data_IF_909393144597
#
_entry.id   IF_909393144597
#
_cell.length_a   1.000
_cell.length_b   1.000
_cell.length_c   1.000
_cell.angle_alpha   90.00
_cell.angle_beta   90.00
_cell.angle_gamma   90.00
#
_symmetry.space_group_name_H-M   'P 1'
#
loop_
_entity.id
_entity.type
_entity.pdbx_description
1 polymer ?
#
# COMPACT_ATOMS: atom_id res chain seq x y z
N UNK A 1 0.04 -17.19 -2.72
CA UNK A 1 -0.27 -18.21 -2.69
C UNK A 1 -0.89 -19.64 -3.79
N UNK A 2 0.16 -20.25 -3.86
CA UNK A 2 0.47 -21.41 -4.57
C UNK A 2 1.67 -22.45 -4.04
N UNK A 3 0.89 -23.01 -2.94
CA UNK A 3 1.90 -24.20 -2.62
C UNK A 3 0.91 -25.03 -1.75
N UNK A 4 0.15 -26.43 -1.05
CA UNK A 4 -0.68 -26.92 -0.31
C UNK A 4 -1.77 -26.97 -0.99
N UNK A 5 -2.01 -27.79 -2.30
CA UNK A 5 -3.06 -28.22 -2.82
C UNK A 5 -2.32 -30.22 -2.88
N UNK A 6 -3.03 -30.96 -3.07
CA UNK A 6 -2.99 -32.46 -2.53
C UNK A 6 -2.88 -33.03 -1.04
N UNK A 7 -3.80 -33.58 -0.16
CA UNK A 7 -3.93 -35.01 -0.69
C UNK A 7 -5.34 -35.10 0.33
N UNK A 8 -6.59 -35.80 -0.44
CA UNK A 8 -7.14 -36.87 -0.45
C UNK A 8 -8.09 -37.43 -0.69
N UNK A 9 -8.41 -37.96 -1.77
CA UNK A 9 -9.91 -38.88 -2.50
C UNK A 9 -10.44 -40.10 -1.27
N UNK A 10 -11.66 -39.46 -1.36
CA UNK A 10 -12.27 -40.89 -1.54
C UNK A 10 -12.75 -41.68 -0.53
N UNK A 11 -13.89 -41.85 0.24
CA UNK A 11 -14.87 -43.12 0.23
C UNK A 11 -16.24 -43.14 0.51
N UNK A 12 -17.19 -43.63 -0.33
CA UNK A 12 -18.37 -43.22 -0.33
C UNK A 12 -19.25 -44.29 0.64
N UNK A 13 -20.50 -44.07 1.32
CA UNK A 13 -21.40 -45.23 1.35
C UNK A 13 -22.72 -44.36 1.92
N UNK A 14 -23.64 -44.75 0.89
CA UNK A 14 -25.40 -44.69 1.11
C UNK A 14 -25.71 -44.61 2.29
N UNK A 15 -27.18 -44.06 2.39
CA UNK A 15 -27.89 -44.38 3.38
C UNK A 15 -29.05 -43.36 3.77
N UNK A 16 -29.57 -43.13 2.68
CA UNK A 16 -31.09 -42.37 2.60
C UNK A 16 -32.56 -42.78 3.71
N UNK A 17 -33.00 -41.79 4.50
CA UNK A 17 -33.99 -42.24 5.36
C UNK A 17 -34.70 -40.58 5.80
N UNK A 18 -35.76 -40.64 4.46
CA UNK A 18 -37.10 -39.83 4.45
C UNK A 18 -37.62 -39.90 6.00
N UNK A 19 -37.63 -38.65 6.58
CA UNK A 19 -38.75 -38.70 7.76
C UNK A 19 -39.01 -36.70 7.14
N UNK A 20 -40.18 -36.69 6.59
CA UNK A 20 -41.24 -35.50 6.96
C UNK A 20 -41.89 -35.24 8.12
N UNK A 21 -41.55 -34.00 8.82
CA UNK A 21 -42.67 -33.70 9.53
C UNK A 21 -42.66 -32.27 9.70
N UNK A 22 -43.76 -31.76 9.64
CA UNK A 22 -44.47 -30.15 9.56
C UNK A 22 -43.46 -28.76 10.33
N UNK A 23 -43.50 -27.71 8.81
CA UNK A 23 -43.42 -26.78 9.46
C UNK A 23 -44.69 -25.98 10.67
N UNK A 24 -44.02 -25.36 11.63
CA UNK A 24 -45.10 -23.93 12.14
C UNK A 24 -44.80 -22.90 11.67
N UNK A 25 -45.73 -22.17 11.01
CA UNK A 25 -46.26 -21.05 10.59
C UNK A 25 -45.04 -19.83 11.56
N UNK A 26 -45.02 -18.85 11.24
CA UNK A 26 -44.60 -17.73 11.33
C UNK A 26 -45.71 -16.97 11.92
N UNK A 27 -46.04 -16.56 13.33
CA UNK A 27 -46.63 -15.53 13.77
C UNK A 27 -45.90 -14.16 13.77
N UNK A 28 -45.57 -13.18 13.58
CA UNK A 28 -45.05 -12.14 13.79
C UNK A 28 -45.83 -11.34 15.36
N UNK A 29 -44.47 -11.34 16.07
CA UNK A 29 -44.66 -10.26 16.95
C UNK A 29 -43.57 -9.43 17.11
N UNK A 30 -44.02 -8.28 17.01
CA UNK A 30 -43.35 -7.19 17.08
C UNK A 30 -43.14 -6.66 18.82
N UNK A 31 -42.27 -6.95 19.34
CA UNK A 31 -41.85 -6.75 20.41
C UNK A 31 -40.21 -6.07 20.19
N UNK A 32 -40.16 -4.83 21.07
CA UNK A 32 -38.69 -4.40 21.06
C UNK A 32 -37.71 -5.52 21.44
N UNK A 33 -36.54 -6.02 21.43
CA UNK A 33 -35.85 -7.50 21.98
C UNK A 33 -35.66 -6.87 23.28
N UNK A 34 -35.75 -7.47 24.28
CA UNK A 34 -35.59 -7.35 25.81
C UNK A 34 -34.21 -7.29 25.67
N UNK A 35 -33.57 -5.88 27.13
CA UNK A 35 -32.28 -5.68 27.08
C UNK A 35 -31.46 -7.36 27.85
N UNK A 36 -31.03 -7.79 26.73
CA UNK A 36 -29.73 -9.10 27.03
C UNK A 36 -28.43 -8.56 27.62
N UNK A 37 -28.35 -8.96 28.77
CA UNK A 37 -27.31 -8.80 29.82
C UNK A 37 -27.00 -8.19 29.11
N UNK A 38 -25.74 -6.68 29.98
CA UNK A 38 -25.12 -6.14 29.79
C UNK A 38 -23.27 -6.58 29.71
N UNK A 39 -23.39 -7.30 28.60
CA UNK A 39 -21.73 -7.78 28.08
C UNK A 39 -20.77 -7.01 29.00
N UNK A 40 -20.16 -6.87 29.48
CA UNK A 40 -18.80 -5.87 29.97
C UNK A 40 -17.49 -6.13 28.55
N UNK A 41 -17.17 -5.33 27.89
CA UNK A 41 -16.07 -4.82 27.25
C UNK A 41 -15.33 -6.29 27.34
N UNK A 42 -14.77 -6.79 28.40
CA UNK A 42 -13.70 -8.16 28.62
C UNK A 42 -14.91 -9.49 27.75
N UNK A 43 -16.07 -9.29 28.57
CA UNK A 43 -16.63 -10.81 27.75
C UNK A 43 -17.00 -10.58 26.60
N UNK A 44 -17.39 -9.28 25.69
CA UNK A 44 -17.08 -9.18 24.11
C UNK A 44 -16.15 -9.13 23.58
N UNK A 45 -14.97 -9.13 24.33
CA UNK A 45 -13.56 -9.16 23.75
C UNK A 45 -13.35 -10.68 23.67
N UNK A 46 -13.59 -11.34 24.95
CA UNK A 46 -13.33 -12.97 25.16
C UNK A 46 -14.56 -13.69 24.43
N UNK A 47 -15.33 -13.19 23.97
CA UNK A 47 -16.57 -13.93 23.00
C UNK A 47 -15.59 -13.77 21.65
N UNK A 48 -15.44 -12.33 21.26
CA UNK A 48 -14.87 -12.38 19.96
C UNK A 48 -13.52 -13.47 19.88
N UNK A 49 -12.71 -14.03 20.56
CA UNK A 49 -11.37 -14.81 20.40
C UNK A 49 -12.12 -16.21 20.33
N UNK A 50 -13.06 -16.54 21.09
CA UNK A 50 -13.86 -17.51 21.43
C UNK A 50 -14.25 -18.33 19.69
N UNK A 51 -14.74 -17.05 18.71
CA UNK A 51 -15.47 -17.17 17.08
C UNK A 51 -13.86 -18.11 16.79
N UNK A 52 -12.67 -17.74 16.71
CA UNK A 52 -11.65 -18.10 15.78
C UNK A 52 -11.38 -19.49 16.57
N UNK A 53 -11.84 -19.91 17.99
CA UNK A 53 -10.84 -21.31 18.77
C UNK A 53 -12.06 -22.30 18.77
N UNK A 54 -13.14 -21.72 18.12
CA UNK A 54 -13.97 -22.84 18.54
C UNK A 54 -14.96 -23.70 17.39
N UNK A 55 -15.68 -24.61 17.46
CA UNK A 55 -16.05 -25.75 16.35
C UNK A 55 -17.69 -24.96 15.77
N UNK A 56 -17.76 -25.33 14.70
CA UNK A 56 -19.20 -24.22 14.76
C UNK A 56 -20.70 -24.69 15.14
N UNK A 57 -20.79 -25.87 15.63
CA UNK A 57 -21.87 -25.57 17.01
C UNK A 57 -21.75 -25.04 18.13
N UNK A 58 -20.39 -24.92 18.43
CA UNK A 58 -19.83 -23.74 19.95
C UNK A 58 -20.08 -22.10 19.56
N UNK A 59 -19.34 -22.32 18.29
CA UNK A 59 -19.40 -20.56 17.70
C UNK A 59 -20.98 -20.19 17.63
N UNK A 60 -21.93 -20.65 17.27
CA UNK A 60 -23.25 -20.67 17.02
C UNK A 60 -23.86 -19.63 18.25
N UNK A 61 -23.67 -20.46 19.24
CA UNK A 61 -23.79 -20.34 20.84
C UNK A 61 -23.34 -18.49 20.86
N UNK A 62 -21.73 -18.50 20.70
CA UNK A 62 -21.03 -17.02 20.87
C UNK A 62 -21.61 -16.29 20.09
N UNK A 63 -22.23 -16.75 18.68
CA UNK A 63 -22.62 -15.96 18.07
C UNK A 63 -24.10 -15.23 18.56
N UNK A 64 -24.78 -15.78 18.73
CA UNK A 64 -26.27 -15.59 19.55
C UNK A 64 -26.31 -14.72 20.46
N UNK A 65 -25.58 -14.69 21.24
CA UNK A 65 -25.23 -13.33 22.71
C UNK A 65 -24.75 -12.32 22.08
N UNK A 66 -23.83 -12.38 21.43
CA UNK A 66 -23.41 -10.88 20.80
C UNK A 66 -24.73 -10.39 19.83
N UNK A 67 -25.41 -11.38 19.17
CA UNK A 67 -26.81 -10.78 18.25
C UNK A 67 -27.43 -9.83 19.30
N UNK A 68 -27.67 -10.85 20.49
CA UNK A 68 -28.74 -10.34 21.46
C UNK A 68 -28.66 -9.46 22.35
N UNK A 69 -26.96 -9.12 21.85
CA UNK A 69 -26.90 -7.69 22.83
C UNK A 69 -27.34 -6.42 22.08
N UNK A 70 -27.03 -6.96 20.69
CA UNK A 70 -27.64 -5.96 19.94
C UNK A 70 -26.75 -4.41 19.11
N UNK A 71 -25.66 -4.45 19.92
CA UNK A 71 -24.31 -3.39 19.67
C UNK A 71 -23.22 -4.01 18.15
N UNK A 72 -23.38 -2.90 17.60
CA UNK A 72 -22.69 -2.58 16.65
C UNK A 72 -20.42 -2.97 16.55
N UNK A 73 -20.53 -2.47 17.77
CA UNK A 73 -19.00 -2.37 17.95
C UNK A 73 -18.24 -3.74 17.83
N UNK A 74 -19.07 -4.81 17.72
CA UNK A 74 -18.46 -6.40 17.93
C UNK A 74 -18.27 -6.23 16.09
N UNK A 75 -19.06 -5.66 15.31
CA UNK A 75 -18.64 -5.90 13.85
C UNK A 75 -17.51 -5.95 13.27
N UNK A 76 -16.61 -4.95 13.77
CA UNK A 76 -14.99 -4.83 12.94
C UNK A 76 -14.23 -6.46 13.44
N UNK A 77 -15.01 -7.49 14.69
CA UNK A 77 -13.99 -8.39 15.00
C UNK A 77 -14.92 -9.84 14.03
N UNK A 78 -16.32 -9.73 14.21
CA UNK A 78 -16.42 -10.39 12.61
C UNK A 78 -16.14 -10.24 11.57
N UNK A 79 -16.21 -8.95 11.08
CA UNK A 79 -15.43 -9.08 10.30
C UNK A 79 -14.14 -9.46 9.80
N UNK A 80 -13.28 -9.49 10.77
CA UNK A 80 -11.77 -9.84 10.85
C UNK A 80 -11.94 -11.84 11.04
N UNK A 81 -12.82 -12.05 11.89
CA UNK A 81 -12.98 -13.66 11.81
C UNK A 81 -13.32 -14.22 10.71
N UNK A 82 -14.44 -13.55 9.79
CA UNK A 82 -14.79 -13.86 8.47
C UNK A 82 -13.11 -13.98 7.29
N UNK A 83 -12.06 -13.61 7.87
CA UNK A 83 -11.12 -13.69 6.80
C UNK A 83 -10.51 -14.82 6.82
N UNK A 84 -10.92 -15.66 8.20
CA UNK A 84 -9.93 -17.21 8.58
C UNK A 84 -10.80 -17.90 8.88
N UNK A 85 -12.30 -18.25 8.63
CA UNK A 85 -13.27 -19.07 8.81
C UNK A 85 -13.60 -19.61 7.30
N UNK A 86 -12.73 -19.63 6.72
CA UNK A 86 -13.42 -20.26 5.51
C UNK A 86 -14.41 -21.28 4.96
N UNK A 87 -14.12 -22.33 6.04
CA UNK A 87 -14.92 -23.17 5.99
C UNK A 87 -16.51 -23.54 6.39
N UNK A 88 -17.10 -22.34 6.76
CA UNK A 88 -18.40 -21.99 7.53
C UNK A 88 -17.79 -20.97 7.92
N UNK A 89 -18.84 -19.73 6.65
CA UNK A 89 -18.62 -18.44 7.03
C UNK A 89 -20.01 -18.08 7.70
N UNK A 90 -21.14 -19.10 7.49
CA UNK A 90 -22.50 -18.25 7.66
C UNK A 90 -22.74 -17.80 9.00
N UNK A 91 -22.47 -18.23 9.65
CA UNK A 91 -23.17 -17.86 11.27
C UNK A 91 -22.58 -16.43 11.68
N UNK A 92 -21.51 -15.89 11.06
CA UNK A 92 -20.57 -14.50 10.70
C UNK A 92 -21.33 -14.07 10.04
N UNK A 93 -21.89 -14.56 8.77
CA UNK A 93 -22.52 -13.14 7.84
C UNK A 93 -23.92 -12.98 8.81
N UNK A 94 -24.00 -13.95 8.85
CA UNK A 94 -25.62 -14.16 9.58
C UNK A 94 -25.68 -12.52 10.79
N UNK A 95 -25.46 -13.16 11.61
CA UNK A 95 -24.65 -12.14 12.40
C UNK A 95 -24.40 -10.68 12.02
N UNK A 96 -23.75 -10.46 11.34
CA UNK A 96 -23.12 -9.05 10.33
C UNK A 96 -24.49 -8.54 9.88
N UNK A 97 -25.51 -9.35 9.19
CA UNK A 97 -26.61 -9.14 8.34
C UNK A 97 -27.56 -8.94 9.86
N UNK A 98 -27.68 -9.27 10.81
CA UNK A 98 -28.56 -9.43 11.77
C UNK A 98 -28.16 -7.82 12.44
N UNK A 99 -26.86 -7.63 12.99
CA UNK A 99 -26.18 -6.46 13.71
C UNK A 99 -26.56 -5.24 12.51
N UNK A 100 -26.17 -5.38 11.61
CA UNK A 100 -25.83 -4.17 10.63
C UNK A 100 -27.15 -3.75 10.01
N UNK A 101 -28.30 -4.49 9.43
CA UNK A 101 -29.27 -4.49 8.52
C UNK A 101 -28.89 -4.15 7.34
N UNK A 102 -27.60 -5.42 6.76
CA UNK A 102 -27.16 -4.58 5.62
C UNK A 102 -26.41 -6.86 4.92
N UNK A 103 -26.73 -6.97 3.72
CA UNK A 103 -26.06 -8.16 3.11
C UNK A 103 -24.85 -7.71 2.18
N UNK A 104 -24.23 -8.17 2.43
CA UNK A 104 -22.47 -8.21 1.36
C UNK A 104 -22.21 -9.31 1.58
N UNK A 105 -22.87 -10.45 1.58
CA UNK A 105 -22.84 -11.69 0.96
C UNK A 105 -21.24 -12.33 2.03
N UNK A 106 -20.96 -13.28 1.57
CA UNK A 106 -19.85 -14.11 2.11
C UNK A 106 -18.51 -13.73 2.14
N UNK A 107 -17.97 -12.64 0.89
CA UNK A 107 -16.97 -12.48 0.73
C UNK A 107 -16.24 -11.43 1.92
N UNK A 108 -14.99 -11.73 2.43
CA UNK A 108 -14.12 -10.59 3.48
C UNK A 108 -14.40 -9.63 2.58
N UNK A 109 -13.72 -9.07 1.54
CA UNK A 109 -13.44 -8.15 0.76
C UNK A 109 -14.54 -6.80 0.85
N UNK A 110 -15.76 -7.89 0.62
CA UNK A 110 -17.15 -6.86 0.94
C UNK A 110 -17.33 -6.09 2.01
N UNK A 111 -17.31 -7.19 2.64
CA UNK A 111 -17.47 -6.01 4.37
C UNK A 111 -16.64 -5.27 4.68
N UNK A 112 -14.97 -5.48 4.27
CA UNK A 112 -14.17 -4.73 4.63
C UNK A 112 -14.43 -3.06 3.48
N UNK A 113 -14.86 -3.21 2.46
CA UNK A 113 -15.29 -2.70 1.82
C UNK A 113 -16.39 -1.50 2.57
N UNK A 114 -17.50 -2.67 3.09
CA UNK A 114 -18.18 -1.68 4.24
C UNK A 114 -17.81 -1.03 5.44
N UNK A 115 -16.67 -1.63 6.01
CA UNK A 115 -16.22 -1.24 7.23
C UNK A 115 -15.59 0.79 7.04
N UNK A 116 -14.55 0.30 5.69
CA UNK A 116 -14.06 1.23 4.97
C UNK A 116 -15.41 2.38 5.14
N UNK A 117 -16.01 2.33 4.86
CA UNK A 117 -17.60 3.38 4.36
C UNK A 117 -18.11 3.71 5.50
N UNK A 118 -17.97 2.72 6.75
CA UNK A 118 -18.78 3.60 8.03
C UNK A 118 -17.76 3.54 9.28
N UNK A 119 -17.28 4.92 9.45
CA UNK A 119 -16.61 4.98 10.37
C UNK A 119 -17.27 5.63 11.61
N UNK A 120 -18.52 5.92 11.53
CA UNK A 120 -19.65 5.59 12.54
C UNK A 120 -19.21 4.37 13.62
N UNK A 121 -19.24 2.90 12.80
CA UNK A 121 -18.96 1.93 13.48
C UNK A 121 -17.71 1.25 14.45
N UNK A 122 -17.88 2.46 15.49
CA UNK A 122 -16.44 2.13 16.41
C UNK A 122 -16.31 0.72 17.56
N UNK A 123 -15.30 0.03 16.96
CA UNK A 123 -15.34 -1.32 17.63
C UNK A 123 -15.23 -1.15 19.00
N UNK A 124 -15.57 -2.10 19.80
CA UNK A 124 -15.93 -2.20 21.17
C UNK A 124 -14.12 -1.82 21.77
N UNK A 125 -14.16 -1.72 23.15
CA UNK A 125 -13.19 -0.74 24.27
C UNK A 125 -12.41 -2.76 24.21
N UNK A 126 -11.04 -2.30 24.10
CA UNK A 126 -9.74 -3.48 23.90
C UNK A 126 -9.93 -4.29 22.55
N UNK A 127 -10.76 -3.86 21.48
CA UNK A 127 -10.57 -4.29 20.55
C UNK A 127 -8.63 -4.58 19.94
N UNK A 128 -7.87 -3.41 20.35
CA UNK A 128 -6.32 -3.30 19.76
C UNK A 128 -5.71 -4.24 20.69
N UNK A 129 -6.26 -4.91 21.72
CA UNK A 129 -5.68 -6.11 22.62
C UNK A 129 -6.41 -7.86 21.95
N UNK A 130 -7.47 -7.58 21.02
CA UNK A 130 -7.94 -8.25 20.11
C UNK A 130 -7.30 -8.67 19.23
N UNK A 131 -6.99 -7.54 18.43
CA UNK A 131 -6.32 -7.59 16.83
C UNK A 131 -5.01 -8.27 17.58
N UNK A 132 -4.61 -7.72 18.40
CA UNK A 132 -2.85 -8.11 18.93
C UNK A 132 -2.62 -9.81 19.33
N UNK A 133 -3.53 -10.00 19.51
CA UNK A 133 -4.16 -11.35 19.78
C UNK A 133 -4.23 -12.37 18.48
N UNK A 134 -5.42 -11.72 17.74
CA UNK A 134 -5.38 -12.71 16.49
C UNK A 134 -3.81 -12.91 15.29
N UNK A 135 -3.00 -11.53 15.79
CA UNK A 135 -2.34 -11.69 14.65
C UNK A 135 -0.93 -12.27 15.09
N UNK A 136 -0.88 -11.81 16.63
CA UNK A 136 0.48 -12.80 17.10
C UNK A 136 0.08 -14.64 17.42
N UNK A 137 -0.98 -14.87 16.80
CA UNK A 137 -1.32 -16.53 16.69
C UNK A 137 -0.91 -16.73 15.48
N UNK A 138 -0.64 -15.83 13.71
CA UNK A 138 0.01 -15.93 13.15
C UNK A 138 1.10 -15.64 12.95
N UNK A 139 1.68 -14.73 13.71
CA UNK A 139 3.31 -14.35 13.86
C UNK A 139 3.42 -13.70 15.49
N UNK A 140 3.92 -14.24 16.26
CA UNK A 140 4.34 -13.85 17.36
C UNK A 140 4.62 -12.26 17.44
N UNK A 141 5.77 -12.32 16.35
CA UNK A 141 6.73 -10.52 16.45
C UNK A 141 5.61 -9.87 15.73
N UNK A 142 4.26 -9.70 15.20
CA UNK A 142 3.53 -8.94 14.57
C UNK A 142 2.69 -8.00 16.42
N UNK A 143 2.76 -8.69 17.24
CA UNK A 143 2.66 -8.31 18.22
C UNK A 143 3.05 -6.91 18.93
N UNK A 144 4.43 -6.98 18.28
CA UNK A 144 5.11 -5.44 18.41
C UNK A 144 4.20 -4.27 17.43
N UNK A 145 3.77 -4.32 16.83
CA UNK A 145 3.08 -3.54 15.71
C UNK A 145 1.52 -3.41 16.67
N UNK A 146 1.23 -4.19 17.60
CA UNK A 146 -0.24 -3.88 17.62
C UNK A 146 -0.48 -4.21 18.96
N UNK A 147 -0.66 -3.59 20.09
CA UNK A 147 -0.78 -4.01 21.15
C UNK A 147 -2.30 -3.01 22.08
N UNK A 148 -2.41 -3.36 23.26
CA UNK A 148 -3.41 -2.78 24.27
C UNK A 148 -3.02 -1.60 24.44
N UNK A 149 -3.61 -0.07 23.94
CA UNK A 149 -3.53 1.18 24.30
C UNK A 149 -2.52 1.84 23.47
N UNK A 150 -2.35 1.28 22.29
CA UNK A 150 -1.33 1.28 21.01
C UNK A 150 -1.79 3.05 20.82
N UNK A 151 -0.93 4.03 20.60
CA UNK A 151 -0.98 5.04 20.01
C UNK A 151 -1.84 5.35 18.64
N UNK A 152 -2.52 5.31 17.52
CA UNK A 152 -2.77 5.77 16.20
C UNK A 152 -3.39 6.88 15.62
N UNK A 153 -3.62 7.19 14.29
CA UNK A 153 -3.90 7.97 13.90
C UNK A 153 -4.75 7.52 12.51
N UNK A 154 -4.76 6.01 12.41
CA UNK A 154 -5.55 5.25 11.17
C UNK A 154 -6.52 4.60 12.13
N UNK A 155 -7.55 4.05 11.51
CA UNK A 155 -8.97 2.66 11.94
C UNK A 155 -7.82 1.46 12.39
N UNK A 156 -8.18 0.83 13.63
CA UNK A 156 -7.20 -0.75 13.73
C UNK A 156 -7.69 -1.52 13.15
N UNK A 157 -9.47 -1.07 13.05
CA UNK A 157 -9.97 -2.57 12.05
C UNK A 157 -9.61 -2.46 10.39
N UNK A 158 -9.29 -0.91 10.04
CA UNK A 158 -9.21 -1.11 8.77
C UNK A 158 -7.84 -2.02 8.12
N UNK A 159 -6.79 -2.08 9.34
CA UNK A 159 -5.53 -2.73 9.63
C UNK A 159 -5.98 -4.42 9.48
N UNK A 160 -5.08 -4.39 7.86
CA UNK A 160 -4.90 -6.06 7.42
C UNK A 160 -3.68 -7.28 7.60
N UNK A 161 -3.98 -8.17 7.55
CA UNK A 161 -2.91 -9.06 7.61
C UNK A 161 -2.35 -9.18 5.74
N UNK A 162 -1.45 -8.93 5.25
CA UNK A 162 -1.08 -9.08 3.87
C UNK A 162 -0.83 -10.58 3.22
N UNK A 163 -0.68 -11.32 4.29
CA UNK A 163 -0.64 -12.73 4.11
C UNK A 163 1.22 -13.06 4.07
N UNK A 164 1.82 -12.78 4.94
CA UNK A 164 3.18 -12.68 5.31
C UNK A 164 3.67 -12.46 6.74
N UNK A 165 4.77 -12.57 6.98
CA UNK A 165 4.79 -12.48 8.70
C UNK A 165 6.17 -10.93 8.94
N UNK A 166 6.17 -10.97 9.93
CA UNK A 166 7.04 -9.65 9.98
C UNK A 166 8.78 -9.48 8.77
N UNK A 167 8.60 -9.24 8.15
CA UNK A 167 9.68 -9.27 7.58
C UNK A 167 9.99 -10.35 6.43
N UNK A 168 8.85 -10.98 6.00
CA UNK A 168 8.19 -12.19 5.07
C UNK A 168 8.80 -11.59 3.36
N UNK A 169 8.63 -10.55 3.68
CA UNK A 169 9.63 -9.13 2.07
C UNK A 169 10.49 -9.00 2.61
N UNK A 170 11.28 -9.24 2.83
CA UNK A 170 12.51 -8.37 3.65
C UNK A 170 13.62 -7.27 2.67
N UNK A 171 13.41 -6.40 3.61
CA UNK A 171 14.12 -5.39 3.01
C UNK A 171 15.26 -5.43 2.58
N UNK A 172 15.85 -4.82 1.71
CA UNK A 172 17.17 -4.62 1.59
C UNK A 172 17.84 -3.87 2.00
N UNK A 173 19.22 -3.66 3.10
CA UNK A 173 20.00 -2.79 3.60
C UNK A 173 21.23 -3.01 2.83
N UNK A 174 21.80 -1.59 2.76
CA UNK A 174 23.24 -1.46 2.18
C UNK A 174 23.37 -2.20 1.19
N UNK A 175 22.31 -2.48 -0.12
CA UNK A 175 22.84 -3.81 -1.24
C UNK A 175 24.12 -3.53 -1.83
N UNK A 176 24.71 -4.51 -2.42
CA UNK A 176 25.29 -4.46 -3.00
C UNK A 176 25.18 -4.19 -4.39
N UNK A 177 25.82 -3.06 -4.70
CA UNK A 177 25.49 -2.45 -6.43
C UNK A 177 27.20 -2.55 -7.07
N UNK A 178 26.46 -2.63 -8.49
CA UNK A 178 27.54 -3.20 -9.57
C UNK A 178 27.55 -2.38 -10.85
N UNK A 179 29.09 -2.24 -11.32
CA UNK A 179 28.89 -1.56 -12.77
C UNK A 179 28.01 -2.17 -13.49
N UNK A 180 27.65 -1.31 -14.86
CA UNK A 180 26.91 -1.36 -15.72
C UNK A 180 27.25 -2.70 -16.85
N UNK A 181 29.03 -2.81 -16.76
CA UNK A 181 29.64 -3.50 -17.41
C UNK A 181 29.30 -5.09 -16.76
N UNK A 182 28.76 -5.25 -15.72
CA UNK A 182 28.43 -6.67 -14.72
C UNK A 182 27.25 -6.72 -14.76
N UNK A 183 26.13 -5.96 -15.11
CA UNK A 183 24.85 -5.64 -14.86
C UNK A 183 24.10 -6.09 -16.23
N UNK A 184 24.67 -8.00 -16.86
CA UNK A 184 24.64 -8.57 -17.81
C UNK A 184 22.55 -9.02 -17.77
N UNK A 185 22.28 -9.40 -16.23
CA UNK A 185 21.05 -9.81 -16.12
C UNK A 185 19.93 -9.44 -16.56
N UNK A 186 20.41 -7.87 -16.82
CA UNK A 186 19.24 -7.13 -17.01
C UNK A 186 19.22 -6.62 -18.51
N UNK A 187 17.68 -6.80 -19.22
CA UNK A 187 17.73 -6.37 -20.45
C UNK A 187 17.30 -4.82 -20.53
N UNK A 188 17.47 -4.07 -21.95
CA UNK A 188 17.24 -3.01 -22.22
C UNK A 188 15.96 -2.43 -21.72
N UNK A 189 14.83 -3.17 -22.36
CA UNK A 189 13.85 -2.66 -22.00
C UNK A 189 12.88 -2.72 -20.31
N UNK A 190 13.32 -3.73 -19.60
CA UNK A 190 13.53 -3.64 -17.78
C UNK A 190 13.19 -2.22 -17.70
N UNK A 191 12.34 -2.32 -16.44
CA UNK A 191 11.73 -0.61 -15.51
C UNK A 191 12.94 -0.81 -14.58
N UNK A 192 13.51 0.42 -14.14
CA UNK A 192 14.37 0.44 -12.78
C UNK A 192 13.98 1.51 -12.13
N UNK A 193 13.73 1.53 -10.69
CA UNK A 193 13.83 2.93 -10.50
C UNK A 193 15.28 3.43 -10.31
N UNK A 194 15.18 5.12 -10.94
CA UNK A 194 16.59 5.66 -11.13
C UNK A 194 16.67 6.47 -10.15
N UNK A 195 17.55 6.99 -9.41
CA UNK A 195 18.10 7.77 -8.35
C UNK A 195 19.71 8.18 -8.33
N UNK A 196 19.25 9.47 -8.25
CA UNK A 196 20.51 10.81 -8.35
C UNK A 196 20.24 11.55 -7.28
N UNK A 197 21.54 11.45 -6.24
CA UNK A 197 21.98 12.55 -5.24
C UNK A 197 22.91 13.26 -5.25
N UNK A 198 23.29 14.18 -5.34
CA UNK A 198 24.53 14.73 -5.17
C UNK A 198 26.18 14.19 -6.24
N UNK A 199 25.43 13.53 -7.62
CA UNK A 199 26.09 13.06 -8.38
C UNK A 199 26.30 11.46 -8.64
N UNK A 200 26.08 10.65 -7.33
CA UNK A 200 25.70 9.09 -6.85
C UNK A 200 24.20 8.42 -7.77
N UNK A 201 24.87 7.98 -8.82
CA UNK A 201 23.27 7.49 -9.61
C UNK A 201 23.21 5.97 -10.02
N UNK A 202 21.88 5.73 -9.25
CA UNK A 202 21.79 4.23 -8.87
C UNK A 202 20.79 4.23 -9.69
N UNK A 203 20.51 2.63 -10.34
CA UNK A 203 19.53 1.61 -10.77
C UNK A 203 19.01 0.54 -9.60
N UNK A 204 17.59 0.84 -9.46
CA UNK A 204 17.05 -0.40 -8.72
C UNK A 204 15.92 -1.00 -9.33
N UNK A 205 16.18 -2.77 -10.25
CA UNK A 205 15.53 -2.93 -11.10
C UNK A 205 14.08 -3.43 -10.30
N UNK A 206 13.25 -3.17 -11.05
CA UNK A 206 11.58 -3.04 -10.69
C UNK A 206 10.82 -4.58 -9.96
N UNK A 207 11.60 -5.39 -10.60
CA UNK A 207 11.78 -6.73 -10.54
C UNK A 207 11.92 -7.59 -9.40
N UNK A 208 12.97 -6.90 -9.09
CA UNK A 208 13.86 -7.22 -7.83
C UNK A 208 13.06 -6.51 -6.56
N UNK A 209 12.75 -5.28 -6.65
CA UNK A 209 11.86 -4.67 -5.80
C UNK A 209 10.49 -4.95 -5.92
N UNK A 210 9.95 -6.23 -6.69
CA UNK A 210 8.43 -6.86 -6.38
C UNK A 210 9.15 -7.94 -5.14
N UNK A 211 10.19 -8.68 -4.81
CA UNK A 211 10.55 -9.35 -4.35
C UNK A 211 10.85 -8.64 -2.84
N UNK A 212 11.51 -7.66 -3.14
CA UNK A 212 11.94 -6.88 -1.57
C UNK A 212 10.97 -5.50 -1.34
N UNK A 213 10.43 -5.30 -1.98
CA UNK A 213 9.44 -4.24 -1.65
C UNK A 213 9.83 -2.82 -1.32
N UNK A 214 11.55 -2.79 -0.67
CA UNK A 214 12.18 -1.87 0.11
C UNK A 214 13.62 -1.96 -0.16
N UNK A 215 14.23 -0.33 0.16
CA UNK A 215 15.88 -0.90 0.55
C UNK A 215 16.04 0.07 1.59
N UNK A 216 16.87 0.31 2.17
CA UNK A 216 17.72 1.08 2.86
C UNK A 216 19.34 1.41 2.55
N UNK A 217 19.55 2.34 2.05
CA UNK A 217 20.41 2.62 1.15
C UNK A 217 21.70 4.18 1.94
N UNK A 218 22.44 4.69 1.74
CA UNK A 218 23.18 5.71 1.64
C UNK A 218 23.50 6.25 0.08
N UNK A 219 22.82 7.01 -0.28
CA UNK A 219 22.88 7.43 -1.89
C UNK A 219 23.35 9.08 -1.78
N UNK A 220 24.97 9.06 -2.45
CA UNK A 220 25.37 10.51 -2.53
C UNK A 220 25.71 10.93 -1.05
N UNK A 221 26.26 10.24 -0.23
CA UNK A 221 25.79 10.53 1.60
C UNK A 221 24.82 11.14 2.08
N UNK A 222 23.60 11.20 1.48
CA UNK A 222 22.46 11.06 1.95
C UNK A 222 21.56 9.76 2.15
N UNK A 223 21.35 9.17 3.82
CA UNK A 223 20.59 8.10 4.25
C UNK A 223 18.54 8.33 3.43
N UNK A 224 18.83 6.98 2.87
CA UNK A 224 17.50 7.17 1.93
C UNK A 224 16.34 5.34 2.34
N UNK A 225 15.55 5.44 2.06
CA UNK A 225 14.57 4.22 2.33
C UNK A 225 13.65 4.65 1.10
N UNK A 226 14.05 3.58 0.01
CA UNK A 226 12.75 3.56 -1.16
C UNK A 226 11.70 2.35 -0.97
N UNK A 227 11.08 3.00 -0.61
CA UNK A 227 9.66 1.72 -0.05
C UNK A 227 8.73 1.86 -1.38
N UNK A 228 8.19 0.43 -2.20
CA UNK A 228 7.88 0.06 -3.05
C UNK A 228 6.53 -0.85 -2.88
N UNK A 229 5.51 -0.06 -2.46
CA UNK A 229 4.12 -0.56 -2.65
C UNK A 229 4.00 -1.53 -3.79
N UNK A 230 3.75 -2.76 -4.02
CA UNK A 230 3.77 -3.58 -5.47
C UNK A 230 2.16 -3.11 -5.94
N UNK A 231 1.59 -3.66 -4.69
CA UNK A 231 -0.17 -3.74 -4.51
C UNK A 231 -1.00 -2.00 -5.60
N UNK A 232 0.24 -0.89 -4.83
CA UNK A 232 0.07 0.42 -5.17
C UNK A 232 0.63 0.82 -6.56
N UNK A 233 1.32 0.00 -6.97
CA UNK A 233 2.12 0.61 -8.49
C UNK A 233 3.20 1.99 -7.72
N UNK A 234 3.45 1.77 -6.68
CA UNK A 234 4.04 3.26 -5.72
C UNK A 234 5.42 2.62 -5.15
N UNK A 235 6.36 3.73 -5.79
CA UNK A 235 7.72 3.23 -5.25
C UNK A 235 8.50 4.92 -4.88
N UNK A 236 8.44 5.11 -3.53
CA UNK A 236 8.44 6.83 -3.16
C UNK A 236 10.17 6.68 -1.91
N UNK A 237 10.59 7.54 -2.72
CA UNK A 237 12.09 7.67 -2.05
C UNK A 237 12.28 8.71 -0.61
N UNK A 238 12.55 8.33 0.42
CA UNK A 238 12.25 9.08 1.75
C UNK A 238 13.92 9.26 2.20
N UNK A 239 14.08 10.64 2.75
CA UNK A 239 14.92 10.82 3.51
C UNK A 239 14.91 10.40 4.53
N UNK A 240 15.93 9.54 5.23
CA UNK A 240 15.49 9.03 6.79
C UNK A 240 16.02 9.31 7.70
N UNK A 241 17.57 10.17 7.76
CA UNK A 241 17.99 11.24 8.76
C UNK A 241 16.91 12.16 8.81
N UNK A 242 16.32 12.40 10.45
CA UNK A 242 15.42 13.47 10.27
C UNK A 242 16.16 13.82 11.71
N UNK A 243 15.53 15.61 11.44
CA UNK A 243 16.26 16.31 12.62
C UNK A 243 15.61 15.87 14.14
N UNK A 244 17.08 15.99 14.91
CA UNK A 244 16.73 15.54 16.65
C UNK A 244 16.40 13.88 16.67
N UNK A 245 17.19 13.30 15.81
CA UNK A 245 17.45 11.75 16.28
C UNK A 245 18.90 11.34 16.00
N UNK A 246 19.67 10.42 16.90
CA UNK A 246 20.93 10.24 16.89
C UNK A 246 21.47 9.65 15.50
N UNK A 247 20.44 8.96 15.08
CA UNK A 247 20.36 8.04 13.68
C UNK A 247 19.02 7.72 12.67
N UNK A 248 19.48 8.04 11.53
CA UNK A 248 18.80 7.41 10.47
C UNK A 248 17.57 6.34 10.86
N UNK A 249 16.70 6.43 10.59
CA UNK A 249 15.26 5.62 10.68
C UNK A 249 16.10 4.04 9.16
N UNK A 250 16.21 2.93 10.06
CA UNK A 250 16.22 1.74 9.08
C UNK A 250 14.58 1.12 8.98
N UNK A 251 13.72 0.59 7.97
CA UNK A 251 12.68 0.44 7.59
C UNK A 251 12.16 -1.19 7.31
N UNK A 252 11.59 -1.60 7.56
CA UNK A 252 10.95 -2.77 7.32
C UNK A 252 9.48 -3.11 6.64
N UNK A 253 9.51 -4.05 6.27
CA UNK A 253 7.90 -4.77 5.94
C UNK A 253 7.36 -5.24 7.52
N UNK A 254 6.41 -4.76 7.70
CA UNK A 254 5.76 -5.14 8.82
C UNK A 254 4.78 -6.49 8.24
N UNK A 255 3.97 -6.73 7.35
CA UNK A 255 3.14 -7.19 6.74
C UNK A 255 2.06 -7.13 6.85
N UNK A 256 1.38 -5.97 7.48
CA UNK A 256 0.16 -5.52 7.90
C UNK A 256 -0.11 -4.41 6.06
N UNK A 257 -1.97 -4.47 5.88
CA UNK A 257 -1.61 -3.22 4.79
C UNK A 257 -2.81 -2.19 5.28
N UNK A 258 -2.55 -0.97 5.38
CA UNK A 258 -4.22 -0.32 5.67
C UNK A 258 -4.70 0.12 3.94
N UNK A 259 -6.18 -0.10 3.27
CA UNK A 259 -6.44 0.64 2.07
C UNK A 259 -5.59 -0.38 1.04
N UNK A 260 -5.06 -0.87 1.09
CA UNK A 260 -4.60 -2.05 0.07
C UNK A 260 -3.16 -1.11 0.03
N UNK A 261 -2.59 -0.24 0.59
CA UNK A 261 -1.11 -0.05 1.24
C UNK A 261 -0.73 -0.60 2.38
N UNK A 262 1.06 0.03 2.05
CA UNK A 262 1.74 -1.24 2.93
C UNK A 262 1.66 -0.44 4.20
N UNK A 263 2.23 -1.23 5.37
CA UNK A 263 2.38 -0.38 6.43
C UNK A 263 3.65 -0.92 6.57
N UNK A 264 4.92 -0.01 6.41
CA UNK A 264 6.27 -0.48 6.62
C UNK A 264 6.53 -0.08 8.37
N UNK A 265 7.34 -0.02 8.66
CA UNK A 265 7.92 -0.45 10.05
C UNK A 265 9.60 0.17 10.24
N UNK A 266 9.91 1.07 11.07
CA UNK A 266 10.99 1.56 11.71
C UNK A 266 11.88 0.35 12.75
N UNK A 267 12.95 -0.04 12.78
CA UNK A 267 13.38 -1.13 13.38
C UNK A 267 14.14 -0.48 14.72
N UNK A 268 13.74 0.36 14.80
CA UNK A 268 14.04 1.02 16.87
C UNK A 268 12.85 1.26 17.41
N UNK A 269 11.66 1.30 16.92
CA UNK A 269 10.37 1.94 18.02
C UNK A 269 9.39 0.44 17.53
N UNK A 270 9.17 0.20 16.72
CA UNK A 270 8.20 -0.77 15.85
C UNK A 270 7.29 0.26 15.90
N UNK A 271 7.25 1.59 15.52
CA UNK A 271 6.48 2.13 15.06
C UNK A 271 5.60 1.33 13.43
N UNK A 272 4.61 1.49 13.29
CA UNK A 272 4.08 1.17 11.88
C UNK A 272 3.57 3.02 11.19
N UNK A 273 4.60 2.86 10.09
CA UNK A 273 4.69 3.78 9.16
C UNK A 273 3.48 3.93 7.95
N UNK A 274 2.72 4.75 7.52
CA UNK A 274 2.23 4.66 5.98
C UNK A 274 3.29 4.72 5.26
N UNK A 275 3.30 3.60 4.36
CA UNK A 275 4.32 4.00 3.24
C UNK A 275 3.91 5.23 2.17
N UNK A 276 2.31 5.20 1.38
CA UNK A 276 2.09 5.87 0.53
C UNK A 276 1.98 7.77 1.68
N UNK A 277 2.33 7.99 2.81
CA UNK A 277 2.40 9.32 3.19
C UNK A 277 3.50 9.84 4.10
N UNK A 278 4.52 8.84 4.60
CA UNK A 278 5.60 8.67 5.29
C UNK A 278 5.23 9.21 6.51
N UNK A 279 4.71 9.10 6.84
CA UNK A 279 4.31 9.27 8.47
C UNK A 279 3.88 8.58 9.49
N UNK A 280 4.21 8.25 10.60
CA UNK A 280 3.95 7.66 11.25
C UNK A 280 2.30 7.26 12.05
N UNK A 281 1.75 6.27 12.13
CA UNK A 281 0.24 5.74 11.92
C UNK A 281 0.20 5.06 13.03
N UNK A 282 0.91 4.26 13.40
CA UNK A 282 0.11 3.08 14.79
C UNK A 282 1.70 2.70 15.58
N UNK A 283 1.83 3.03 16.96
CA UNK A 283 3.33 2.78 17.86
C UNK A 283 3.58 4.26 18.14
N UNK A 284 4.91 3.88 18.90
CA UNK A 284 5.43 5.44 19.31
C UNK A 284 5.61 6.77 19.26
N UNK A 285 6.14 6.92 17.51
CA UNK A 285 6.34 8.30 17.27
C UNK A 285 5.09 8.48 16.95
N UNK A 286 3.46 7.47 17.26
CA UNK A 286 2.41 8.75 16.73
C UNK A 286 2.53 9.81 17.30
N UNK A 287 1.54 10.95 16.75
CA UNK A 287 1.92 11.96 17.82
C UNK A 287 2.99 12.89 17.53
N UNK A 288 3.70 12.40 17.26
CA UNK A 288 5.03 12.94 16.68
C UNK A 288 4.92 13.94 15.46
N UNK A 289 5.71 14.99 15.27
CA UNK A 289 5.13 16.02 14.35
C UNK A 289 6.23 15.10 12.91
N UNK A 290 7.20 14.48 12.97
CA UNK A 290 7.43 13.37 12.04
C UNK A 290 6.93 13.62 10.64
N UNK A 291 7.73 13.64 10.06
CA UNK A 291 7.33 13.24 8.15
C UNK A 291 8.52 13.29 7.64
N UNK A 292 8.18 11.98 6.61
CA UNK A 292 10.00 11.72 6.23
C UNK A 292 9.76 12.72 5.02
N UNK A 293 10.91 13.31 4.60
CA UNK A 293 11.10 14.20 3.34
C UNK A 293 11.51 13.48 2.09
N UNK A 294 10.62 13.70 0.85
CA UNK A 294 10.65 12.97 -0.22
C UNK A 294 11.99 13.31 -1.06
N UNK A 295 12.41 12.48 -1.96
CA UNK A 295 13.23 12.94 -2.82
C UNK A 295 12.70 12.38 -4.49
N UNK A 296 13.12 13.14 -5.79
CA UNK A 296 12.71 12.70 -6.45
C UNK A 296 13.47 11.01 -7.13
N UNK A 297 12.32 10.73 -7.73
CA UNK A 297 12.63 8.92 -8.38
C UNK A 297 12.18 9.04 -9.91
N UNK A 298 12.87 8.21 -10.68
CA UNK A 298 12.63 8.09 -12.00
C UNK A 298 11.96 6.74 -12.14
N UNK A 299 10.89 6.18 -12.78
CA UNK A 299 10.86 4.61 -13.14
C UNK A 299 11.22 5.15 -14.85
N UNK A 300 12.15 4.29 -15.19
CA UNK A 300 12.46 4.39 -16.55
C UNK A 300 13.04 2.76 -17.09
N UNK A 301 13.63 2.78 -18.40
CA UNK A 301 13.38 1.50 -18.99
C UNK A 301 14.94 1.45 -18.70
N UNK A 302 16.42 0.44 -18.15
CA UNK A 302 17.48 0.52 -18.59
C UNK A 302 17.99 1.27 -19.36
N UNK A 303 17.84 0.80 -20.72
CA UNK A 303 18.10 1.86 -21.70
C UNK A 303 18.67 3.00 -21.57
N UNK A 304 17.36 3.38 -21.29
CA UNK A 304 16.78 5.39 -21.26
C UNK A 304 17.82 5.49 -19.89
N UNK A 305 18.01 4.59 -18.72
CA UNK A 305 18.63 5.77 -17.77
C UNK A 305 20.07 5.46 -17.86
N UNK A 306 20.42 4.15 -18.52
CA UNK A 306 21.77 3.97 -19.01
C UNK A 306 22.58 4.93 -20.10
N UNK A 307 22.18 5.61 -21.00
CA UNK A 307 22.09 6.18 -21.81
C UNK A 307 22.43 7.69 -21.23
N UNK A 308 21.60 8.57 -19.95
CA UNK A 308 21.78 9.19 -19.41
C UNK A 308 22.77 9.22 -18.18
N UNK A 309 23.13 8.06 -17.79
CA UNK A 309 23.84 7.90 -16.42
C UNK A 309 25.02 6.89 -16.76
N UNK A 310 25.85 6.76 -17.83
CA UNK A 310 27.25 5.44 -18.45
C UNK A 310 27.77 5.02 -17.02
N UNK A 311 28.27 5.96 -16.10
CA UNK A 311 28.61 5.64 -14.92
C UNK A 311 27.83 4.86 -13.61
N UNK A 312 26.54 4.99 -13.73
CA UNK A 312 25.39 4.50 -12.95
C UNK A 312 26.02 2.94 -12.58
N UNK A 313 25.27 2.90 -11.06
CA UNK A 313 25.39 1.55 -9.97
C UNK A 313 24.38 0.64 -10.10
N UNK A 314 24.14 -0.72 -10.34
CA UNK A 314 23.07 -1.52 -10.57
C UNK A 314 22.71 -2.08 -9.67
N UNK A 315 21.71 -2.57 -8.90
CA UNK A 315 21.29 -3.56 -7.80
C UNK A 315 21.77 -4.97 -8.22
N UNK A 316 22.96 -5.47 -7.90
CA UNK A 316 23.10 -6.95 -7.47
C UNK A 316 22.35 -8.03 -7.57
N UNK A 317 22.40 -9.40 -8.55
CA UNK A 317 21.40 -10.40 -7.91
C UNK A 317 22.12 -10.70 -6.19
N UNK A 318 22.82 -10.45 -6.17
CA UNK A 318 23.63 -11.01 -4.76
C UNK A 318 23.24 -9.93 -4.01
N UNK A 319 22.07 -10.50 -3.78
CA UNK A 319 21.18 -9.41 -2.68
C UNK A 319 21.24 -10.06 -1.06
N UNK A 320 21.61 -11.31 -1.03
CA UNK A 320 21.81 -12.04 -0.02
C UNK A 320 20.42 -13.03 0.15
N UNK A 321 19.64 -13.02 -0.63
CA UNK A 321 18.29 -13.72 -0.53
C UNK A 321 18.19 -14.66 -1.47
N UNK A 322 17.49 -15.95 -1.48
CA UNK A 322 17.49 -16.55 -2.72
C UNK A 322 15.91 -16.56 -2.88
N UNK A 323 15.84 -16.07 -4.12
CA UNK A 323 14.53 -15.71 -5.07
C UNK A 323 14.59 -15.55 -6.50
N UNK A 324 13.49 -16.02 -6.81
CA UNK A 324 13.49 -16.28 -8.53
C UNK A 324 13.46 -14.76 -9.47
N UNK A 325 14.34 -14.05 -9.30
CA UNK A 325 14.65 -12.81 -9.78
C UNK A 325 14.36 -12.61 -11.40
N UNK A 326 13.41 -14.18 -11.93
CA UNK A 326 13.31 -13.79 -13.60
C UNK A 326 12.14 -12.79 -13.10
N UNK A 327 12.37 -11.97 -14.94
CA UNK A 327 11.47 -11.15 -14.58
C UNK A 327 9.65 -11.83 -15.04
N UNK A 328 9.24 -11.30 -14.13
CA UNK A 328 7.21 -11.43 -14.09
C UNK A 328 6.96 -12.43 -13.54
N UNK A 329 7.69 -12.77 -12.33
CA UNK A 329 7.08 -14.22 -11.35
C UNK A 329 6.87 -13.49 -10.21
N UNK A 330 7.22 -12.85 -9.74
CA UNK A 330 6.13 -12.21 -8.56
C UNK A 330 4.47 -11.29 -9.00
N UNK A 331 3.80 -11.42 -8.02
CA UNK A 331 2.64 -10.67 -8.26
C UNK A 331 2.19 -10.73 -10.11
N UNK A 332 2.01 -11.57 -10.99
CA UNK A 332 1.95 -11.68 -12.42
C UNK A 332 0.12 -11.75 -12.32
N UNK A 333 -0.29 -12.34 -11.48
CA UNK A 333 -1.17 -12.69 -11.31
C UNK A 333 -2.25 -11.17 -11.39
N UNK A 334 -1.39 -10.46 -10.39
CA UNK A 334 -2.35 -8.95 -10.24
C UNK A 334 -2.01 -7.86 -11.09
N UNK A 335 -0.85 -7.84 -11.52
CA UNK A 335 -0.68 -7.12 -12.33
C UNK A 335 -1.57 -7.05 -14.36
N UNK A 336 -1.71 -8.33 -14.26
CA UNK A 336 -2.41 -8.68 -15.08
C UNK A 336 -4.29 -8.69 -14.88
N UNK A 337 -5.02 -8.24 -14.03
CA UNK A 337 -5.97 -8.37 -13.21
C UNK A 337 -6.44 -6.93 -13.29
N UNK A 338 -7.75 -6.66 -13.70
CA UNK A 338 -7.95 -4.57 -13.19
C UNK A 338 -7.99 -5.03 -11.38
N UNK A 339 -8.52 -5.94 -10.92
CA UNK A 339 -9.08 -6.52 -9.60
C UNK A 339 -8.04 -5.83 -8.30
N UNK A 340 -8.60 -5.40 -7.32
CA UNK A 340 -7.76 -4.95 -6.36
C UNK A 340 -7.22 -6.63 -5.68
N UNK A 341 -6.12 -6.54 -5.14
CA UNK A 341 -5.58 -7.97 -4.08
C UNK A 341 -6.36 -7.94 -2.89
N UNK A 342 -6.40 -6.78 -2.06
CA UNK A 342 -6.81 -6.32 -1.05
C UNK A 342 -7.88 -5.00 -1.43
N UNK A 343 -8.68 -5.03 -0.35
CA UNK A 343 -9.90 -4.29 -0.74
C UNK A 343 -9.15 -3.06 -0.10
N UNK A 344 -9.81 -1.97 -0.80
CA UNK A 344 -10.10 -0.20 -0.86
C UNK A 344 -11.02 0.59 -1.88
N UNK A 345 -11.31 1.29 -1.11
CA UNK A 345 -12.59 1.95 -2.24
C UNK A 345 -12.20 2.45 -2.91
N UNK A 346 -12.78 2.72 -4.17
CA UNK A 346 -12.18 3.89 -5.81
C UNK A 346 -13.85 4.55 -5.53
N UNK A 347 -13.79 5.56 -5.12
CA UNK A 347 -15.17 6.19 -5.30
C UNK A 347 -14.60 7.17 -6.55
N UNK A 348 -13.86 7.47 -7.13
CA UNK A 348 -13.76 8.36 -8.08
C UNK A 348 -13.33 7.57 -9.27
N UNK A 349 -14.05 7.43 -10.36
CA UNK A 349 -14.35 6.43 -11.55
C UNK A 349 -14.00 7.12 -12.69
N UNK A 350 -13.62 8.21 -12.87
CA UNK A 350 -12.20 8.85 -13.88
C UNK A 350 -11.26 8.46 -14.52
N UNK A 351 -10.77 7.49 -13.46
CA UNK A 351 -9.74 6.24 -13.88
C UNK A 351 -10.36 5.19 -12.81
N UNK A 352 -9.66 4.59 -14.29
CA UNK A 352 -9.36 2.40 -13.40
C UNK A 352 -8.81 2.59 -12.02
N UNK A 353 -9.25 1.90 -11.27
CA UNK A 353 -8.31 1.92 -10.30
C UNK A 353 -7.25 1.21 -10.08
N UNK A 354 -6.20 0.80 -11.31
CA UNK A 354 -5.19 0.85 -11.31
C UNK A 354 -4.44 1.62 -12.75
N UNK A 355 -5.05 2.36 -13.08
CA UNK A 355 -4.51 3.40 -14.08
C UNK A 355 -3.44 4.51 -13.24
N UNK A 356 -2.21 4.46 -13.92
CA UNK A 356 -1.57 4.85 -13.10
C UNK A 356 -1.05 6.93 -13.14
N UNK A 357 -1.03 6.85 -12.47
CA UNK A 357 -0.83 8.85 -11.76
C UNK A 357 0.60 9.34 -11.31
N UNK A 358 1.04 10.70 -12.23
CA UNK A 358 2.08 10.77 -11.38
C UNK A 358 1.88 11.97 -10.32
N UNK A 359 2.22 11.85 -9.05
CA UNK A 359 1.70 12.63 -7.88
C UNK A 359 3.06 13.46 -7.05
N UNK A 360 2.95 14.62 -7.22
CA UNK A 360 3.85 15.38 -6.68
C UNK A 360 3.44 15.98 -5.36
N UNK A 361 4.46 15.98 -4.04
CA UNK A 361 4.02 16.23 -2.93
C UNK A 361 5.27 17.35 -2.33
N UNK A 362 4.40 18.29 -2.10
CA UNK A 362 5.29 19.22 -1.61
C UNK A 362 4.62 19.83 -0.36
N UNK A 363 5.36 19.99 0.63
CA UNK A 363 4.65 20.77 1.52
C UNK A 363 2.98 20.21 2.13
N UNK A 364 2.31 21.26 2.05
CA UNK A 364 0.48 20.78 1.62
C UNK A 364 0.17 20.89 0.65
N UNK A 365 0.88 21.13 -0.82
CA UNK A 365 0.88 21.00 -1.48
C UNK A 365 0.62 19.71 -2.24
N UNK A 366 0.02 19.25 -3.40
CA UNK A 366 -0.18 18.12 -3.60
C UNK A 366 -1.29 18.42 -4.60
N UNK A 367 -1.03 17.50 -5.65
CA UNK A 367 -1.39 17.65 -7.30
C UNK A 367 -0.69 15.91 -7.83
N UNK A 368 -1.94 15.15 -8.25
CA UNK A 368 -1.64 14.21 -9.90
C UNK A 368 -2.57 14.33 -10.72
N UNK A 369 -1.43 13.90 -11.94
CA UNK A 369 -1.30 13.98 -13.62
C UNK A 369 -1.61 12.11 -13.78
N UNK A 370 -2.62 11.80 -14.77
CA UNK A 370 -2.78 11.14 -15.41
C UNK A 370 -1.81 10.90 -15.81
N UNK A 371 -1.38 9.64 -16.08
CA UNK A 371 -0.14 8.90 -16.99
C UNK A 371 0.04 9.53 -18.49
N UNK A 372 -2.01 8.86 -18.57
CA UNK A 372 -1.79 8.62 -20.26
C UNK A 372 -1.95 10.22 -20.85
N UNK A 373 -1.93 11.38 -20.11
CA UNK A 373 -1.41 13.13 -20.54
C UNK A 373 -0.01 12.43 -21.42
N UNK A 374 1.07 12.23 -21.03
CA UNK A 374 1.95 12.01 -21.84
C UNK A 374 1.81 11.01 -22.82
N UNK A 375 0.74 10.27 -23.15
CA UNK A 375 1.19 9.11 -24.37
C UNK A 375 1.54 10.04 -25.89
N UNK A 376 0.71 11.32 -26.05
CA UNK A 376 1.41 12.28 -27.19
C UNK A 376 1.71 13.80 -26.84
N UNK A 377 1.87 14.04 -25.47
CA UNK A 377 2.36 15.43 -24.97
C UNK A 377 3.34 15.69 -23.72
N UNK A 378 4.87 15.01 -24.53
CA UNK A 378 5.89 14.72 -23.75
C UNK A 378 6.31 15.74 -22.51
N UNK A 379 5.97 17.18 -22.49
CA UNK A 379 6.06 17.93 -22.01
C UNK A 379 4.85 19.05 -21.94
N UNK A 380 4.39 19.33 -20.45
CA UNK A 380 3.16 19.89 -19.78
C UNK A 380 3.24 20.97 -18.96
N UNK A 381 3.56 21.74 -19.14
CA UNK A 381 3.63 23.07 -17.99
C UNK A 381 1.74 22.60 -17.30
N UNK A 382 1.97 23.34 -16.33
CA UNK A 382 1.19 23.26 -15.40
C UNK A 382 1.42 24.33 -13.85
N UNK A 383 0.45 24.04 -12.98
CA UNK A 383 1.09 24.82 -11.43
C UNK A 383 0.44 23.55 -10.39
N UNK A 384 0.97 23.80 -9.55
CA UNK A 384 0.55 23.40 -8.13
C UNK A 384 0.58 24.10 -7.22
N UNK A 385 -0.56 24.34 -6.22
CA UNK A 385 -0.43 25.70 -5.26
C UNK A 385 -0.02 27.40 -5.31
N UNK A 386 -0.24 27.25 -7.17
CA UNK A 386 -0.10 28.66 -7.97
C UNK A 386 1.64 28.54 -8.25
N UNK A 387 2.60 27.61 -7.98
CA UNK A 387 3.47 27.74 -8.23
C UNK A 387 3.86 26.96 -9.97
N UNK A 388 4.30 27.55 -10.63
CA UNK A 388 4.51 27.11 -12.10
C UNK A 388 5.37 25.90 -12.01
N UNK A 389 5.20 24.82 -12.95
CA UNK A 389 5.85 23.28 -13.04
C UNK A 389 5.63 22.86 -14.55
N UNK A 390 6.84 22.39 -15.13
CA UNK A 390 6.88 21.64 -16.18
C UNK A 390 6.98 20.00 -15.75
N UNK A 391 6.30 19.17 -16.39
CA UNK A 391 6.69 17.60 -16.44
C UNK A 391 6.98 17.61 -17.55
N UNK A 392 8.04 16.50 -17.25
CA UNK A 392 8.59 16.22 -18.64
C UNK A 392 7.98 14.32 -18.63
N UNK A 393 7.59 14.24 -19.58
CA UNK A 393 6.78 12.71 -19.21
C UNK A 393 6.99 11.56 -20.39
N UNK A 394 6.61 9.82 -20.17
CA UNK A 394 6.81 9.30 -21.19
C UNK A 394 5.86 7.94 -20.37
N UNK A 395 4.25 8.31 -21.41
CA UNK A 395 3.25 6.90 -20.63
C UNK A 395 3.98 5.44 -20.70
N UNK A 396 4.61 5.08 -22.15
CA UNK A 396 5.26 3.60 -22.25
C UNK A 396 6.54 3.20 -21.08
N UNK A 397 7.42 4.14 -21.02
CA UNK A 397 8.14 3.72 -19.95
C UNK A 397 7.59 4.46 -18.50
N UNK A 398 6.61 5.14 -17.94
CA UNK A 398 6.36 5.58 -16.67
C UNK A 398 6.75 6.75 -16.63
N UNK A 399 7.67 7.31 -16.96
CA UNK A 399 8.72 8.51 -16.84
C UNK A 399 8.10 9.66 -16.72
N UNK A 400 7.93 10.27 -15.67
CA UNK A 400 7.67 11.52 -15.67
C UNK A 400 8.90 12.74 -14.40
N UNK A 401 9.36 13.41 -15.30
CA UNK A 401 10.39 14.13 -13.88
C UNK A 401 9.26 15.67 -14.22
N UNK A 402 9.16 16.24 -12.76
CA UNK A 402 8.70 18.03 -12.95
C UNK A 402 9.70 18.73 -12.21
N UNK A 403 10.16 19.68 -12.86
CA UNK A 403 10.93 20.76 -12.36
C UNK A 403 10.13 22.31 -11.85
N UNK A 404 10.84 22.73 -11.24
CA UNK A 404 10.29 24.29 -11.00
C UNK A 404 10.26 25.36 -12.58
N UNK A 405 9.81 26.17 -12.80
CA UNK A 405 9.74 27.00 -14.31
C UNK A 405 10.59 28.09 -13.81
N UNK A 406 10.57 28.82 -12.89
CA UNK A 406 10.44 29.95 -12.42
C UNK A 406 9.74 31.28 -12.77
N UNK A 407 8.26 30.57 -13.64
CA UNK A 407 7.53 31.42 -14.66
C UNK A 407 7.46 31.12 -16.17
N UNK A 408 8.68 30.32 -16.30
CA UNK A 408 8.85 30.13 -17.40
C UNK A 408 7.77 28.88 -18.18
N UNK A 409 7.79 29.02 -19.53
CA UNK A 409 6.84 28.13 -20.10
C UNK A 409 7.71 27.35 -21.10
N UNK A 410 7.80 25.70 -21.15
CA UNK A 410 8.61 25.44 -22.07
C UNK A 410 7.69 24.22 -22.95
N UNK A 411 8.55 24.27 -23.87
CA UNK A 411 7.89 22.95 -25.31
C UNK A 411 9.34 22.15 -25.32
N UNK A 412 9.06 21.32 -26.26
CA UNK A 412 9.73 20.26 -26.48
C UNK A 412 10.89 20.47 -27.58
N UNK A 413 12.37 20.34 -27.50
CA UNK A 413 13.39 21.04 -28.40
C UNK A 413 12.92 19.75 -29.64
N UNK A 414 13.04 20.38 -30.54
CA UNK A 414 12.82 19.61 -32.00
C UNK A 414 14.04 18.20 -32.36
N UNK A 415 13.71 17.43 -32.35
CA UNK A 415 14.43 15.96 -32.34
C UNK A 415 15.40 15.32 -31.56
N UNK A 416 15.40 16.54 -30.32
CA UNK A 416 16.65 16.49 -29.00
C UNK A 416 15.04 15.94 -27.71
N UNK A 417 15.14 14.98 -27.12
CA UNK A 417 14.29 14.54 -25.82
C UNK A 417 15.11 15.06 -24.75
N UNK A 418 16.68 15.04 -24.61
CA UNK A 418 17.06 15.90 -23.53
C UNK A 418 17.07 16.94 -23.44
N UNK A 419 16.80 17.86 -24.27
CA UNK A 419 16.41 19.62 -24.06
C UNK A 419 14.81 20.30 -24.21
N UNK A 420 14.41 21.21 -23.57
CA UNK A 420 13.22 22.03 -23.81
C UNK A 420 13.72 23.10 -24.49
N UNK A 421 12.95 24.05 -24.52
CA UNK A 421 13.36 25.34 -25.62
C UNK A 421 12.01 25.98 -24.48
N UNK A 422 12.48 27.08 -23.66
CA UNK A 422 11.64 28.40 -23.36
C UNK A 422 11.74 29.67 -24.30
N UNK A 423 11.64 30.50 -23.76
CA UNK A 423 11.71 32.11 -24.55
C UNK A 423 13.02 32.50 -24.41
N UNK A 424 14.21 32.13 -23.18
CA UNK A 424 15.35 32.29 -22.97
C UNK A 424 16.49 31.63 -23.56
N UNK A 425 15.62 30.82 -24.09
CA UNK A 425 17.28 29.68 -24.69
C UNK A 425 16.13 28.06 -24.55
N UNK A 426 17.39 27.21 -24.59
CA UNK A 426 17.69 25.92 -24.25
C UNK A 426 18.01 25.36 -23.23
N UNK A 427 17.34 24.13 -22.83
CA UNK A 427 17.69 23.89 -21.47
C UNK A 427 17.58 22.36 -21.00
N UNK A 428 18.81 22.20 -20.90
CA UNK A 428 19.26 20.19 -20.70
C UNK A 428 18.35 19.68 -19.67
N UNK A 429 18.17 18.92 -19.87
CA UNK A 429 16.83 17.93 -18.92
C UNK A 429 17.98 17.05 -17.87
N UNK A 430 18.59 17.10 -16.39
CA UNK A 430 19.13 16.32 -15.89
C UNK A 430 18.36 15.96 -14.95
N UNK A 431 18.94 14.56 -14.04
CA UNK A 431 18.05 14.17 -13.08
C UNK A 431 17.72 14.61 -11.58
N UNK A 432 18.62 16.34 -11.56
CA UNK A 432 18.36 17.03 -10.34
C UNK A 432 18.19 18.29 -10.95
N UNK A 433 18.14 18.78 -11.98
CA UNK A 433 17.79 20.38 -12.33
C UNK A 433 17.47 20.04 -13.74
N UNK A 434 16.62 21.10 -14.50
CA UNK A 434 17.03 22.46 -15.80
C UNK A 434 17.92 23.27 -15.72
N UNK A 435 18.85 22.62 -16.91
CA UNK A 435 20.23 23.74 -16.65
C UNK A 435 20.20 24.57 -18.60
N UNK A 436 19.85 25.84 -18.16
CA UNK A 436 20.36 26.67 -18.93
C UNK A 436 21.57 26.35 -20.05
N UNK A 437 21.37 27.36 -21.13
CA UNK A 437 22.98 27.65 -21.79
C UNK A 437 23.73 28.36 -20.98
N UNK A 438 23.69 29.48 -20.14
CA UNK A 438 24.34 30.65 -19.30
C UNK A 438 24.61 29.99 -17.70
N UNK A 439 23.65 28.59 -17.55
CA UNK A 439 24.31 28.06 -16.17
C UNK A 439 22.86 28.41 -15.20
N UNK A 440 22.56 28.75 -15.55
CA UNK A 440 21.04 28.82 -14.58
C UNK A 440 20.05 27.89 -14.27
N UNK A 441 19.91 27.68 -13.30
CA UNK A 441 19.33 25.71 -12.51
C UNK A 441 17.83 25.78 -12.24
N UNK A 442 17.01 25.46 -12.41
CA UNK A 442 15.75 24.82 -11.96
C UNK A 442 15.93 23.47 -11.23
N UNK A 443 15.26 23.58 -10.02
CA UNK A 443 15.58 22.25 -9.76
C UNK A 443 14.24 21.23 -9.65
N UNK A 444 14.44 20.07 -9.30
CA UNK A 444 13.38 19.03 -9.62
C UNK A 444 12.74 18.69 -8.69
N UNK A 445 11.47 18.58 -8.87
CA UNK A 445 10.38 17.95 -7.59
C UNK A 445 10.12 16.94 -7.27
N UNK A 446 9.89 16.49 -5.68
CA UNK A 446 9.64 15.26 -5.53
C UNK A 446 8.24 14.29 -6.00
N UNK A 447 8.45 13.65 -7.02
CA UNK A 447 7.24 13.45 -7.83
C UNK A 447 7.36 11.44 -7.75
N UNK A 448 6.43 11.06 -7.80
CA UNK A 448 6.95 9.17 -7.87
C UNK A 448 5.65 9.15 -8.83
N UNK A 449 5.17 7.55 -9.54
CA UNK A 449 4.15 7.08 -9.79
C UNK A 449 3.31 6.31 -8.94
N UNK A 450 2.16 6.55 -8.49
CA UNK A 450 1.34 5.69 -8.16
C UNK A 450 -0.02 4.84 -9.12
N UNK A 451 -0.80 3.90 -8.65
CA UNK A 451 -2.44 3.97 -9.02
C UNK A 451 -3.21 4.74 -8.58
N UNK A 452 -4.40 5.17 -9.00
CA UNK A 452 -5.05 5.83 -9.20
C UNK A 452 -5.78 5.89 -7.72
N UNK A 453 -6.08 4.45 -7.03
CA UNK A 453 -6.70 3.65 -6.17
C UNK A 453 -5.77 4.25 -4.58
N UNK A 454 -4.49 4.00 -4.76
CA UNK A 454 -3.55 4.73 -4.00
C UNK A 454 -3.78 6.26 -3.38
N UNK A 455 -3.59 7.34 -4.57
CA UNK A 455 -3.67 8.50 -4.46
C UNK A 455 -5.03 8.65 -4.06
N UNK A 456 -6.49 8.26 -5.05
CA UNK A 456 -7.45 8.59 -4.49
C UNK A 456 -7.83 8.90 -2.49
N UNK A 457 -7.25 7.34 -1.95
CA UNK A 457 -7.30 6.62 -0.93
C UNK A 457 -6.78 7.53 -0.03
N UNK A 458 -5.58 8.16 -0.40
CA UNK A 458 -4.50 9.30 0.63
C UNK A 458 -4.70 10.42 0.62
N UNK A 459 -5.44 10.65 -0.76
CA UNK A 459 -4.98 11.99 -1.16
C UNK A 459 -6.61 12.48 -1.48
N UNK A 460 -7.77 12.35 -1.48
CA UNK A 460 -9.27 12.36 -1.90
C UNK A 460 -9.44 13.93 -2.38
N UNK A 461 -9.21 14.77 -1.63
CA UNK A 461 -9.19 16.25 -1.90
C UNK A 461 -8.22 17.04 -2.94
N UNK A 462 -6.79 16.46 -3.35
CA UNK A 462 -6.08 16.70 -3.73
C UNK A 462 -6.39 16.72 -5.41
N UNK A 463 -5.94 18.05 -5.70
CA UNK A 463 -6.30 18.42 -7.51
C UNK A 463 -5.96 16.95 -8.45
N UNK A 464 -6.78 16.56 -8.78
CA UNK A 464 -6.30 15.68 -10.19
C UNK A 464 -6.54 16.30 -11.35
N UNK A 465 -5.39 16.18 -12.57
CA UNK A 465 -5.58 16.17 -13.75
C UNK A 465 -5.72 15.11 -14.52
N UNK A 466 -6.66 15.18 -15.06
CA UNK A 466 -7.23 14.02 -16.30
C UNK A 466 -7.35 14.07 -17.66
N UNK A 467 -6.94 14.92 -17.80
CA UNK A 467 -6.71 15.61 -19.78
C UNK A 467 -6.34 17.13 -19.78
#
# INVERSE_FOLDING_TARGET
MQSLSHTLKSASLAGAILLASAAPSLSQGNAPPVPGSELSNAEVQDLSRQILQLGTLERNGVMARLVDRGNTDVVPALIQSLRFLGQDPWSIVDALKILTGEDHGNRWNDWMLWQEARPDIIPFEGFDEYKSWVYSHIDPNLGAFLYAGIPHTIRLEEISWGGVIKDGIPALVNPKLVPPAEADYITPDELVFGVEINGDTRAYPLRMLDWHEMFNDVIGGVPVALAYCTLCGSGILFETDVAGRDAPFEFGSSGFLYRSNKLMFDRETDTLWNQFTGKPVAGKLVGSDIALKVRPVAITSWAKWYARHPDTTVLSLDTGFDRDYTPGKPYAPYFDSPDLMFPARVNDTRLAAKDYVYALRMGDAEKAWALKLFEDTPVLNDTIDGRPIVLVGDSGSRTVRAYETGGREFSPAAGDAENLVAMDGSWRITEAELISGSGETLSRLPGHIAYWFAWQNFRPSAETRFE
#
